data_IF_811385034236
#
_entry.id   IF_811385034236
#
_cell.length_a   1.000
_cell.length_b   1.000
_cell.length_c   1.000
_cell.angle_alpha   90.00
_cell.angle_beta   90.00
_cell.angle_gamma   90.00
#
_symmetry.space_group_name_H-M   'P 1'
#
loop_
_entity.id
_entity.type
_entity.pdbx_description
1 polymer ?
#
# COMPACT_ATOMS: atom_id res chain seq x y z
N UNK A 1 -18.31 3.62 22.39
CA UNK A 1 -19.11 3.99 21.70
C UNK A 1 -18.29 5.51 21.24
N UNK A 2 -17.34 6.41 20.44
CA UNK A 2 -16.75 7.46 20.25
C UNK A 2 -15.92 7.14 19.17
N UNK A 3 -16.32 7.57 17.80
CA UNK A 3 -16.32 7.83 16.72
C UNK A 3 -15.63 9.29 16.39
N UNK A 4 -15.01 9.63 16.25
CA UNK A 4 -14.12 10.89 15.67
C UNK A 4 -13.87 11.25 14.66
N UNK A 5 -14.99 11.89 14.09
CA UNK A 5 -14.89 12.33 12.96
C UNK A 5 -14.00 13.69 12.35
N UNK A 6 -12.63 13.22 12.62
CA UNK A 6 -12.13 14.40 11.86
C UNK A 6 -12.40 14.77 10.76
N UNK A 7 -12.95 16.10 10.36
CA UNK A 7 -13.09 16.76 9.55
C UNK A 7 -11.92 17.04 8.94
N UNK A 8 -11.85 16.52 7.77
CA UNK A 8 -10.33 16.65 6.56
C UNK A 8 -10.84 17.73 5.87
N UNK A 9 -10.47 18.78 5.72
CA UNK A 9 -11.01 19.87 4.92
C UNK A 9 -10.76 20.27 3.80
N UNK A 10 -12.13 20.53 3.13
CA UNK A 10 -12.99 20.40 1.97
C UNK A 10 -11.83 20.57 0.94
N UNK A 11 -10.58 21.15 1.16
CA UNK A 11 -9.64 21.51 0.04
C UNK A 11 -9.23 20.06 -0.21
N UNK A 12 -8.87 18.90 0.33
CA UNK A 12 -8.61 17.57 -0.29
C UNK A 12 -9.86 16.80 -1.06
N UNK A 13 -11.07 17.58 -1.67
CA UNK A 13 -11.36 17.07 -2.38
C UNK A 13 -11.50 17.61 -3.70
N UNK A 14 -11.19 18.80 -4.22
CA UNK A 14 -10.53 19.55 -5.00
C UNK A 14 -9.78 18.57 -6.24
N UNK A 15 -8.57 17.57 -5.39
CA UNK A 15 -7.65 17.49 -5.86
C UNK A 15 -7.85 16.27 -7.45
N UNK A 16 -9.17 15.39 -7.29
CA UNK A 16 -9.74 14.97 -8.58
C UNK A 16 -10.08 15.81 -9.53
N UNK A 17 -10.51 16.62 -9.53
CA UNK A 17 -10.82 17.75 -10.56
C UNK A 17 -9.74 18.49 -11.29
N UNK A 18 -8.96 18.79 -10.94
CA UNK A 18 -7.58 19.76 -11.25
C UNK A 18 -6.18 18.89 -11.24
N UNK A 19 -6.44 17.64 -11.22
CA UNK A 19 -5.12 16.30 -11.38
C UNK A 19 -4.68 16.52 -12.49
N UNK A 20 -5.47 16.58 -13.56
CA UNK A 20 -5.06 17.12 -15.08
C UNK A 20 -4.55 17.89 -15.53
N UNK A 21 -4.76 18.82 -14.47
CA UNK A 21 -4.20 20.25 -15.00
C UNK A 21 -3.40 20.58 -14.60
N UNK A 22 -2.63 19.39 -13.43
CA UNK A 22 -1.32 19.98 -12.26
C UNK A 22 0.26 20.66 -13.44
N UNK A 23 0.18 19.69 -14.80
CA UNK A 23 1.52 20.02 -15.55
C UNK A 23 1.45 22.10 -15.98
N UNK A 24 0.14 22.36 -15.71
CA UNK A 24 0.26 24.19 -15.94
C UNK A 24 0.84 24.80 -14.45
N UNK A 25 1.73 25.72 -15.21
CA UNK A 25 2.85 26.41 -14.51
C UNK A 25 1.57 27.23 -13.38
N UNK A 26 0.42 27.73 -13.80
CA UNK A 26 -0.40 28.54 -13.63
C UNK A 26 -1.24 28.37 -11.86
N UNK A 27 -1.32 26.88 -12.08
CA UNK A 27 -2.11 25.49 -11.09
C UNK A 27 -0.95 25.95 -9.94
N UNK A 28 0.28 26.04 -10.48
CA UNK A 28 1.29 25.82 -9.46
C UNK A 28 1.57 26.99 -8.31
N UNK A 29 1.57 28.24 -9.09
CA UNK A 29 1.94 29.84 -8.78
C UNK A 29 0.65 29.67 -7.85
N UNK A 30 -0.66 29.13 -8.25
CA UNK A 30 -1.47 29.51 -6.95
C UNK A 30 -1.57 28.70 -6.31
N UNK A 31 -1.62 27.43 -6.12
CA UNK A 31 -1.15 26.52 -5.14
C UNK A 31 0.03 27.09 -4.38
N UNK A 32 1.17 27.25 -4.64
CA UNK A 32 2.10 28.54 -3.68
C UNK A 32 1.49 29.69 -3.47
N UNK A 33 1.03 30.41 -3.23
CA UNK A 33 -0.03 31.39 -3.47
C UNK A 33 -0.90 31.26 -1.96
N UNK A 34 -1.26 30.03 -1.97
CA UNK A 34 -2.10 29.41 -0.92
C UNK A 34 -1.26 29.26 0.28
N UNK A 35 -0.63 28.28 0.01
CA UNK A 35 0.57 28.13 0.94
C UNK A 35 0.90 29.16 1.80
N UNK A 36 1.86 29.72 0.91
CA UNK A 36 2.31 30.99 1.10
C UNK A 36 1.96 31.35 2.69
N UNK A 37 0.95 32.29 2.76
CA UNK A 37 0.01 33.21 3.58
C UNK A 37 0.47 32.03 5.21
N UNK A 38 -0.03 31.31 5.03
CA UNK A 38 0.18 30.23 6.76
C UNK A 38 1.71 30.07 6.70
N UNK A 39 2.32 29.58 5.76
CA UNK A 39 3.86 29.42 6.14
C UNK A 39 4.97 30.72 6.51
N UNK A 40 3.77 32.33 5.95
CA UNK A 40 5.17 32.89 6.91
C UNK A 40 4.71 33.40 8.10
N UNK A 41 3.82 33.12 8.69
CA UNK A 41 2.32 32.85 10.00
C UNK A 41 3.88 32.25 11.03
N UNK A 42 4.15 30.69 10.16
CA UNK A 42 4.54 29.45 10.92
C UNK A 42 6.20 30.01 11.11
N UNK A 43 6.67 30.60 10.47
CA UNK A 43 7.94 30.99 10.21
C UNK A 43 8.90 32.17 10.88
N UNK A 44 8.01 33.42 10.71
CA UNK A 44 8.05 34.47 11.43
C UNK A 44 8.65 35.15 10.21
N UNK A 45 8.95 34.88 9.41
CA UNK A 45 10.14 35.14 7.90
C UNK A 45 9.41 36.32 7.49
N UNK A 46 10.38 37.42 7.00
CA UNK A 46 9.81 38.32 6.15
C UNK A 46 9.22 38.13 4.80
N UNK A 47 8.18 39.06 4.43
CA UNK A 47 7.57 38.80 3.30
C UNK A 47 8.23 38.66 1.94
N UNK A 48 9.41 39.04 1.94
CA UNK A 48 10.15 38.80 0.84
C UNK A 48 10.68 37.46 0.34
N UNK A 49 10.41 36.69 1.91
CA UNK A 49 11.31 35.56 1.60
C UNK A 49 10.88 34.35 0.58
N UNK A 50 11.18 33.60 -0.13
CA UNK A 50 10.68 32.97 -1.12
C UNK A 50 9.84 31.85 -0.80
N UNK A 51 9.01 31.38 -1.51
CA UNK A 51 8.12 30.45 -1.24
C UNK A 51 8.38 28.86 -0.97
N UNK A 52 9.48 28.59 -1.39
CA UNK A 52 10.60 27.75 -1.43
C UNK A 52 11.30 27.79 -0.01
N UNK A 53 12.12 28.57 0.11
CA UNK A 53 12.44 28.39 1.40
C UNK A 53 11.59 28.35 2.92
N UNK A 54 10.64 28.94 2.55
CA UNK A 54 9.97 29.28 3.82
C UNK A 54 9.39 27.54 3.74
N UNK A 55 9.06 26.80 3.12
CA UNK A 55 8.72 25.23 2.74
C UNK A 55 9.70 24.45 3.74
N UNK A 56 10.94 24.65 3.22
CA UNK A 56 12.05 24.04 3.21
C UNK A 56 12.36 24.24 5.16
N UNK A 57 11.93 25.76 5.17
CA UNK A 57 12.12 25.97 6.42
C UNK A 57 11.44 25.65 7.72
N UNK A 58 10.20 25.39 7.57
CA UNK A 58 8.92 25.14 7.93
C UNK A 58 8.71 23.16 8.03
N UNK A 59 9.83 22.79 7.10
CA UNK A 59 9.60 21.13 7.36
C UNK A 59 8.48 20.60 6.19
N UNK A 60 7.86 21.98 5.64
CA UNK A 60 6.53 21.44 4.82
C UNK A 60 6.48 21.34 3.56
N UNK A 61 6.03 19.76 3.19
CA UNK A 61 5.62 20.01 1.56
C UNK A 61 5.01 20.80 0.77
N UNK A 62 5.51 20.93 -0.24
CA UNK A 62 4.85 22.02 -1.23
C UNK A 62 3.53 21.64 -1.61
N UNK A 63 2.58 22.59 -1.46
CA UNK A 63 1.14 22.07 -2.33
C UNK A 63 0.97 21.47 -3.13
N UNK A 64 1.66 21.82 -4.36
CA UNK A 64 1.65 21.40 -6.04
C UNK A 64 2.48 19.77 -5.67
N UNK A 65 3.45 19.54 -4.85
CA UNK A 65 3.87 18.34 -4.75
C UNK A 65 2.97 17.02 -4.37
N UNK A 66 2.16 17.64 -3.45
CA UNK A 66 0.96 17.24 -2.58
C UNK A 66 0.03 16.64 -3.61
N UNK A 67 -0.80 17.43 -4.94
CA UNK A 67 -1.67 17.28 -5.11
C UNK A 67 -1.27 16.38 -6.49
N UNK A 68 0.13 16.57 -6.92
CA UNK A 68 0.58 15.58 -7.84
C UNK A 68 0.63 14.38 -7.09
N UNK A 69 1.27 13.99 -5.79
CA UNK A 69 0.82 12.45 -4.99
C UNK A 69 -0.49 12.14 -4.83
N UNK A 70 -1.33 12.73 -4.41
CA UNK A 70 -2.61 12.67 -4.86
C UNK A 70 -3.53 11.88 -5.70
N UNK A 71 -3.33 13.26 -6.70
CA UNK A 71 -3.62 12.45 -8.37
C UNK A 71 -3.10 11.23 -8.68
N UNK A 72 -1.91 11.01 -8.57
CA UNK A 72 -1.07 9.71 -8.99
C UNK A 72 -1.37 8.57 -7.90
N UNK A 73 -1.64 8.80 -6.37
CA UNK A 73 -2.64 7.82 -5.82
C UNK A 73 -3.74 7.48 -6.45
N UNK A 74 -4.60 8.39 -6.54
CA UNK A 74 -6.01 8.12 -7.26
C UNK A 74 -6.20 7.47 -8.72
N UNK A 75 -5.20 7.72 -9.81
CA UNK A 75 -4.95 6.89 -10.93
C UNK A 75 -4.98 5.72 -10.77
N UNK A 76 -3.66 5.22 -9.81
CA UNK A 76 -3.64 4.01 -9.61
C UNK A 76 -4.36 3.30 -8.96
N UNK A 77 -4.48 3.70 -7.11
CA UNK A 77 -5.69 2.99 -6.73
C UNK A 77 -6.56 2.92 -7.00
N UNK A 78 -7.62 3.61 -7.50
CA UNK A 78 -8.67 4.10 -7.55
C UNK A 78 -9.31 3.82 -9.54
N UNK A 79 -8.90 4.52 -10.16
CA UNK A 79 -9.29 4.33 -11.44
C UNK A 79 -8.32 2.78 -12.17
N UNK A 80 -7.62 2.46 -11.63
CA UNK A 80 -6.87 1.53 -12.05
C UNK A 80 -6.01 1.70 -13.08
N UNK A 81 -5.31 2.79 -13.82
CA UNK A 81 -4.26 3.58 -14.71
C UNK A 81 -3.03 3.53 -14.05
N UNK A 82 -1.98 3.00 -15.10
CA UNK A 82 -0.45 3.55 -15.14
C UNK A 82 -0.07 4.41 -14.80
N UNK A 83 0.91 4.86 -13.88
CA UNK A 83 0.88 6.72 -13.92
C UNK A 83 2.40 6.55 -13.55
N UNK A 84 2.99 7.69 -14.27
CA UNK A 84 4.25 7.84 -14.53
C UNK A 84 4.57 9.31 -13.45
N UNK A 85 5.68 9.41 -12.81
CA UNK A 85 5.99 10.68 -11.87
C UNK A 85 7.32 10.80 -12.21
N UNK A 86 7.45 12.19 -12.49
CA UNK A 86 8.93 12.44 -13.02
C UNK A 86 9.71 11.20 -13.58
N UNK A 87 10.14 10.23 -12.96
CA UNK A 87 11.55 9.47 -13.71
C UNK A 87 10.93 7.57 -13.45
N UNK A 88 10.02 7.95 -12.57
CA UNK A 88 9.31 6.72 -12.04
C UNK A 88 7.90 6.12 -12.33
N UNK A 89 7.99 5.02 -12.94
CA UNK A 89 6.52 4.44 -13.33
C UNK A 89 5.72 3.58 -11.92
N UNK A 90 4.70 3.82 -12.53
CA UNK A 90 3.93 3.24 -11.43
C UNK A 90 2.80 2.53 -12.19
N UNK A 91 3.10 0.90 -11.29
CA UNK A 91 2.03 -0.24 -12.19
C UNK A 91 1.09 0.04 -11.59
N UNK A 92 -0.47 -0.05 -11.85
CA UNK A 92 -1.77 -0.42 -11.28
C UNK A 92 -1.65 -1.79 -10.59
N UNK A 93 -0.94 -2.94 -11.18
CA UNK A 93 -1.37 -3.84 -10.87
C UNK A 93 -0.41 -4.61 -9.96
N UNK A 94 1.00 -3.35 -9.46
CA UNK A 94 1.90 -3.77 -8.32
C UNK A 94 1.33 -3.27 -6.91
N UNK A 95 -0.11 -2.47 -7.09
CA UNK A 95 -0.78 -2.20 -5.90
C UNK A 95 -2.24 -3.45 -5.46
N UNK A 96 -1.93 -3.89 -4.43
CA UNK A 96 -3.22 -4.62 -3.91
C UNK A 96 -4.72 -3.29 -4.40
N UNK A 97 -5.26 -4.24 -4.72
CA UNK A 97 -7.18 -4.19 -5.12
C UNK A 97 -7.69 -4.74 -4.39
N UNK A 98 -8.49 -4.04 -3.21
CA UNK A 98 -9.89 -4.71 -2.70
C UNK A 98 -10.53 -5.58 -3.53
N UNK A 99 -10.44 -7.06 -3.83
CA UNK A 99 -11.59 -7.46 -3.90
C UNK A 99 -12.86 -7.64 -2.97
N UNK A 100 -14.21 -7.19 -3.79
CA UNK A 100 -15.30 -7.23 -2.98
C UNK A 100 -15.95 -8.49 -2.95
N UNK A 101 -16.43 -8.92 -1.96
CA UNK A 101 -16.78 -10.68 -1.57
C UNK A 101 -17.95 -10.70 -1.94
N UNK A 102 -18.79 -10.12 -2.36
CA UNK A 102 -20.07 -9.51 -2.71
C UNK A 102 -20.68 -9.78 -4.45
N UNK A 103 -19.45 -9.65 -5.28
CA UNK A 103 -19.27 -9.67 -6.59
C UNK A 103 -19.69 -11.08 -6.78
N UNK A 104 -19.82 -12.19 -6.13
CA UNK A 104 -19.28 -12.90 -6.43
C UNK A 104 -20.99 -14.14 -5.26
N UNK A 105 -21.73 -14.54 -6.30
CA UNK A 105 -22.75 -14.96 -5.98
C UNK A 105 -22.60 -15.86 -4.71
N UNK A 106 -23.59 -15.63 -3.74
CA UNK A 106 -23.05 -16.97 -2.51
C UNK A 106 -23.20 -18.45 -2.82
N UNK A 107 -23.67 -18.81 -3.65
CA UNK A 107 -23.64 -20.29 -4.02
C UNK A 107 -22.82 -20.58 -4.53
N UNK A 108 -21.88 -19.58 -5.07
CA UNK A 108 -20.43 -20.02 -5.22
C UNK A 108 -19.02 -20.25 -4.68
N UNK A 109 -20.00 -19.91 -3.40
CA UNK A 109 -19.00 -19.35 -1.52
C UNK A 109 -18.51 -21.16 -1.63
N UNK A 110 -16.64 -20.85 -0.79
CA UNK A 110 -16.58 -21.97 -0.77
C UNK A 110 -15.85 -22.19 0.73
N UNK A 111 -17.01 -22.88 1.50
CA UNK A 111 -16.77 -22.87 2.86
C UNK A 111 -14.93 -23.53 3.19
N UNK A 112 -14.10 -23.25 3.49
CA UNK A 112 -12.96 -23.63 4.38
C UNK A 112 -13.24 -23.77 6.00
N UNK A 113 -12.78 -25.00 6.09
CA UNK A 113 -13.18 -25.64 7.39
C UNK A 113 -12.08 -25.08 8.34
N UNK A 114 -12.40 -24.22 9.74
CA UNK A 114 -11.52 -23.51 10.46
C UNK A 114 -11.32 -24.72 11.99
N UNK A 115 -10.36 -25.10 12.40
CA UNK A 115 -9.93 -25.43 13.84
C UNK A 115 -9.09 -24.54 14.58
N UNK A 116 -9.04 -24.98 15.93
CA UNK A 116 -7.88 -24.27 16.66
C UNK A 116 -7.31 -25.90 17.32
N UNK A 117 -7.71 -26.79 17.26
CA UNK A 117 -6.92 -28.11 17.18
C UNK A 117 -4.90 -27.88 16.74
N UNK A 118 -4.34 -28.44 17.51
CA UNK A 118 -3.13 -28.90 17.43
C UNK A 118 -3.13 -30.16 16.28
N UNK A 119 -1.77 -29.45 15.39
CA UNK A 119 -1.49 -30.95 14.35
C UNK A 119 -1.14 -32.06 14.66
N UNK A 120 -1.89 -32.97 14.39
CA UNK A 120 -1.77 -34.29 15.05
C UNK A 120 -0.34 -35.07 14.33
N UNK A 121 0.40 -35.04 13.58
CA UNK A 121 1.47 -35.20 12.74
C UNK A 121 0.61 -36.81 11.61
N UNK A 122 -0.27 -36.47 11.13
CA UNK A 122 -0.60 -37.83 10.78
C UNK A 122 -0.66 -37.83 9.10
N UNK A 123 -1.05 -36.33 8.52
CA UNK A 123 -1.48 -35.74 7.56
C UNK A 123 -0.24 -34.75 6.98
N UNK A 124 -0.59 -34.20 5.81
CA UNK A 124 0.28 -32.95 5.42
C UNK A 124 0.11 -32.08 6.25
N UNK A 125 1.41 -31.32 6.88
CA UNK A 125 1.10 -30.11 7.83
C UNK A 125 1.97 -28.84 7.02
N UNK A 126 1.43 -27.74 6.79
CA UNK A 126 2.62 -26.76 6.17
C UNK A 126 2.18 -25.93 7.31
N UNK A 127 3.19 -24.80 7.27
CA UNK A 127 3.76 -23.94 8.95
C UNK A 127 4.32 -22.68 7.77
N UNK A 128 3.61 -21.48 7.54
CA UNK A 128 3.91 -20.23 7.09
C UNK A 128 4.13 -19.20 8.02
N UNK A 129 5.43 -19.01 7.88
CA UNK A 129 5.49 -17.34 8.68
C UNK A 129 5.97 -16.34 7.56
N UNK A 130 6.22 -15.19 8.47
CA UNK A 130 6.45 -13.96 8.08
C UNK A 130 7.77 -13.02 8.68
N UNK A 131 8.73 -12.76 8.10
CA UNK A 131 9.45 -12.19 8.13
C UNK A 131 9.71 -10.93 8.21
N UNK A 132 10.63 -9.72 9.36
CA UNK A 132 10.95 -8.43 9.16
C UNK A 132 11.93 -7.88 9.73
N UNK A 133 13.12 -7.77 9.43
CA UNK A 133 14.35 -7.32 10.33
C UNK A 133 14.85 -6.03 8.97
N UNK A 134 15.33 -4.81 9.70
CA UNK A 134 15.88 -3.76 9.40
C UNK A 134 15.64 -3.29 7.55
N UNK A 135 14.34 -3.45 7.77
CA UNK A 135 13.54 -2.79 6.75
C UNK A 135 13.74 -3.96 5.11
N UNK A 136 14.28 -5.14 5.79
CA UNK A 136 14.07 -6.68 4.98
C UNK A 136 13.25 -7.27 5.23
N UNK A 137 12.15 -7.73 4.22
CA UNK A 137 11.23 -8.53 4.79
C UNK A 137 11.01 -10.18 3.92
N UNK A 138 11.02 -11.09 4.36
CA UNK A 138 10.73 -12.65 3.81
C UNK A 138 9.51 -13.25 4.44
N UNK A 139 9.28 -14.20 3.46
CA UNK A 139 7.83 -15.10 3.68
C UNK A 139 8.75 -16.89 4.07
N UNK A 140 8.61 -17.47 4.79
CA UNK A 140 8.66 -19.10 4.57
C UNK A 140 7.56 -19.98 4.90
N UNK A 141 7.66 -20.86 4.11
CA UNK A 141 7.32 -22.28 4.65
C UNK A 141 8.05 -23.46 4.81
N UNK A 142 7.37 -24.24 5.69
CA UNK A 142 7.80 -25.56 5.52
C UNK A 142 6.50 -26.60 5.52
N UNK A 143 6.67 -27.97 5.37
CA UNK A 143 5.95 -29.16 5.19
C UNK A 143 6.48 -29.94 5.18
N UNK A 144 5.38 -31.12 6.87
CA UNK A 144 6.00 -32.03 7.21
C UNK A 144 4.99 -32.84 6.82
N UNK A 145 5.57 -34.20 6.27
CA UNK A 145 4.65 -35.87 6.28
C UNK A 145 4.51 -36.17 7.05
N UNK A 146 3.89 -37.39 8.04
CA UNK A 146 4.47 -38.43 9.21
C UNK A 146 5.15 -37.73 9.89
N UNK A 147 5.09 -36.42 10.26
CA UNK A 147 6.03 -35.73 11.74
C UNK A 147 7.27 -35.41 10.95
N UNK A 148 7.52 -35.74 9.39
CA UNK A 148 8.63 -35.25 8.80
C UNK A 148 9.26 -34.43 7.95
N UNK A 149 9.84 -33.82 7.52
CA UNK A 149 10.12 -32.55 6.87
C UNK A 149 10.04 -33.26 5.43
N UNK A 150 9.50 -32.56 4.48
CA UNK A 150 9.40 -33.42 3.17
C UNK A 150 9.53 -32.01 2.52
N UNK A 151 9.53 -30.33 2.31
CA UNK A 151 10.31 -29.86 2.02
C UNK A 151 10.15 -27.59 2.83
N UNK A 152 10.91 -26.69 2.02
CA UNK A 152 11.01 -26.08 2.67
C UNK A 152 11.24 -24.81 1.77
N UNK A 153 10.70 -23.88 1.85
CA UNK A 153 10.62 -22.71 0.86
C UNK A 153 11.00 -21.57 1.84
N UNK A 154 11.68 -20.52 1.24
CA UNK A 154 12.12 -18.98 1.82
C UNK A 154 11.65 -18.03 0.38
N UNK A 155 11.00 -17.38 0.66
CA UNK A 155 11.21 -16.04 0.04
C UNK A 155 11.34 -14.73 -0.19
N UNK A 156 12.25 -14.06 -0.15
CA UNK A 156 12.40 -12.76 -0.45
C UNK A 156 11.45 -11.58 -0.55
N UNK A 157 10.68 -11.06 -0.49
CA UNK A 157 10.18 -9.60 -0.52
C UNK A 157 10.90 -8.23 -1.27
N UNK A 158 10.07 -7.36 -1.89
CA UNK A 158 10.91 -6.09 -1.97
C UNK A 158 10.81 -5.77 -0.47
N UNK A 159 11.76 -4.33 -0.44
CA UNK A 159 12.42 -3.84 0.59
C UNK A 159 10.97 -2.74 1.23
N UNK A 160 10.02 -2.71 -0.04
CA UNK A 160 8.69 -1.36 0.72
C UNK A 160 7.89 -2.84 0.72
N UNK A 161 7.95 -4.02 0.71
CA UNK A 161 6.82 -4.87 1.64
C UNK A 161 6.60 -4.56 3.35
N UNK A 162 5.40 -4.95 3.81
CA UNK A 162 5.76 -5.40 4.91
C UNK A 162 5.58 -6.64 5.71
N UNK A 163 5.20 -7.00 6.70
CA UNK A 163 5.49 -7.80 7.63
C UNK A 163 4.19 -8.59 7.49
N UNK A 164 2.80 -8.21 7.10
CA UNK A 164 1.49 -8.71 6.82
C UNK A 164 2.01 -9.09 5.02
N UNK A 165 2.37 -8.59 4.22
CA UNK A 165 2.65 -9.21 3.33
C UNK A 165 3.79 -10.22 2.69
N UNK A 166 4.45 -10.44 4.41
CA UNK A 166 5.69 -11.48 4.09
C UNK A 166 4.66 -13.01 4.31
N UNK A 167 3.26 -12.82 5.63
CA UNK A 167 2.46 -13.77 6.16
C UNK A 167 1.83 -13.79 4.99
N UNK A 168 1.07 -13.18 4.07
CA UNK A 168 0.29 -13.52 3.03
C UNK A 168 1.21 -14.04 1.92
N UNK A 169 2.01 -13.76 1.75
CA UNK A 169 3.16 -14.81 0.77
C UNK A 169 3.15 -15.49 1.35
N UNK A 170 3.43 -16.29 2.68
CA UNK A 170 3.61 -17.32 3.57
C UNK A 170 1.92 -18.43 3.32
N UNK A 171 1.45 -17.82 3.11
CA UNK A 171 0.09 -18.77 2.95
C UNK A 171 -0.39 -19.24 1.32
N UNK A 172 0.48 -17.65 0.37
CA UNK A 172 0.27 -18.26 -1.46
C UNK A 172 1.47 -19.17 -1.91
N UNK A 173 2.39 -19.41 -0.57
CA UNK A 173 3.17 -20.72 -1.35
C UNK A 173 2.54 -21.85 -0.82
N UNK A 174 2.05 -21.64 0.22
CA UNK A 174 1.51 -22.89 0.98
C UNK A 174 -0.20 -23.50 -0.29
N UNK A 175 -0.32 -22.52 -0.77
CA UNK A 175 -1.54 -22.61 -1.55
C UNK A 175 -0.99 -23.32 -3.16
N UNK A 176 0.21 -22.92 -3.27
CA UNK A 176 0.53 -23.11 -4.48
C UNK A 176 1.71 -24.55 -4.37
N UNK A 177 2.24 -24.62 -3.43
CA UNK A 177 2.44 -26.28 -3.25
C UNK A 177 1.58 -27.52 -3.19
N UNK A 178 0.21 -26.98 -2.57
CA UNK A 178 -0.91 -28.23 -2.36
C UNK A 178 -1.27 -27.78 -4.09
N UNK A 179 -1.63 -26.92 -4.99
CA UNK A 179 -1.76 -27.06 -6.18
C UNK A 179 -1.31 -27.96 -7.27
N UNK A 180 0.19 -27.69 -6.78
CA UNK A 180 1.57 -28.34 -7.76
C UNK A 180 1.59 -29.91 -7.15
N UNK A 181 1.13 -30.41 -6.19
CA UNK A 181 0.97 -31.95 -5.60
C UNK A 181 -0.07 -32.27 -5.88
N UNK A 182 -1.16 -31.67 -6.15
CA UNK A 182 -2.50 -32.40 -6.54
C UNK A 182 -2.21 -32.63 -8.09
N UNK A 183 -1.17 -31.91 -8.91
CA UNK A 183 -1.19 -32.36 -10.42
C UNK A 183 -0.34 -33.24 -10.82
N UNK A 184 0.71 -34.02 -9.73
CA UNK A 184 1.66 -35.31 -9.99
C UNK A 184 0.81 -36.33 -9.32
#
# INVERSE_FOLDING_TARGET
MLCGRGGAPLFLSLYGAWGHRLYLKTVERFLNGIQRRPLIKITRAFRTTSTDALQVIAGIMPLALKAKEVYSKFLVLTIKINTRVEDREFLCDDFESKKDIYNRHPAEWISIPFGTEDPDGEEIEIFTDGSGINGQVGATMVVYYHGTEIHSEICRLQDSATVFQAETKGIHMALEFIKESKLA
#
